data_IF_437066227004
#
_entry.id   IF_437066227004
#
_cell.length_a   1.000
_cell.length_b   1.000
_cell.length_c   1.000
_cell.angle_alpha   90.00
_cell.angle_beta   90.00
_cell.angle_gamma   90.00
#
_symmetry.space_group_name_H-M   'P 1'
#
loop_
_entity.id
_entity.type
_entity.pdbx_description
1 polymer ?
#
# COMPACT_ATOMS: atom_id res chain seq x y z
N UNK A 1 35.99 -39.53 -38.87
CA UNK A 1 36.22 -37.85 -38.11
C UNK A 1 35.05 -37.08 -38.97
N UNK A 2 34.05 -36.57 -38.70
CA UNK A 2 33.61 -35.44 -37.66
C UNK A 2 32.32 -35.40 -36.81
N UNK A 3 32.67 -35.65 -35.79
CA UNK A 3 31.57 -35.70 -34.70
C UNK A 3 30.29 -34.39 -35.27
N UNK A 4 29.40 -34.85 -35.23
CA UNK A 4 27.86 -34.21 -35.00
C UNK A 4 27.72 -33.64 -33.75
N UNK A 5 28.05 -31.97 -33.78
CA UNK A 5 27.38 -31.31 -32.15
C UNK A 5 26.83 -30.54 -32.45
N UNK A 6 25.88 -30.83 -31.74
CA UNK A 6 24.26 -29.96 -31.96
C UNK A 6 24.66 -28.75 -30.99
N UNK A 7 24.54 -27.64 -30.83
CA UNK A 7 24.92 -26.37 -29.94
C UNK A 7 23.73 -25.92 -29.75
N UNK A 8 23.78 -26.45 -28.42
CA UNK A 8 22.27 -26.02 -27.65
C UNK A 8 22.63 -24.65 -26.79
N UNK A 9 22.77 -23.54 -27.94
CA UNK A 9 22.98 -22.36 -26.83
C UNK A 9 21.63 -21.76 -26.70
N UNK A 10 21.56 -21.84 -25.46
CA UNK A 10 20.66 -21.81 -24.55
C UNK A 10 20.25 -20.02 -25.10
N UNK A 11 19.12 -20.10 -25.07
CA UNK A 11 18.67 -18.49 -25.08
C UNK A 11 18.36 -17.87 -23.66
N UNK A 12 19.64 -17.19 -23.32
CA UNK A 12 19.76 -16.44 -22.28
C UNK A 12 18.79 -15.56 -21.87
N UNK A 13 17.49 -15.86 -21.11
CA UNK A 13 16.77 -15.35 -20.53
C UNK A 13 17.05 -14.15 -19.69
N UNK A 14 16.88 -13.39 -20.65
CA UNK A 14 17.52 -11.78 -19.31
C UNK A 14 16.45 -11.20 -18.81
N UNK A 15 16.48 -11.72 -17.45
CA UNK A 15 15.22 -11.45 -16.16
C UNK A 15 16.08 -10.19 -16.05
N UNK A 16 14.99 -8.96 -15.98
CA UNK A 16 15.17 -7.49 -15.93
C UNK A 16 15.45 -7.14 -14.41
N UNK A 17 17.22 -7.16 -14.00
CA UNK A 17 16.53 -6.63 -12.76
C UNK A 17 16.27 -5.49 -12.65
N UNK A 18 15.22 -5.61 -11.63
CA UNK A 18 14.96 -3.78 -11.49
C UNK A 18 15.77 -3.03 -10.95
N UNK A 19 16.21 -1.65 -11.18
CA UNK A 19 17.32 -0.73 -10.97
C UNK A 19 16.93 -0.28 -9.58
N UNK A 20 17.75 -0.36 -8.95
CA UNK A 20 17.98 0.12 -7.34
C UNK A 20 17.47 1.32 -7.14
N UNK A 21 17.86 2.12 -7.41
CA UNK A 21 17.40 3.77 -7.40
C UNK A 21 15.75 4.18 -8.06
N UNK A 22 15.24 2.88 -9.07
CA UNK A 22 14.08 3.06 -9.50
C UNK A 22 13.00 2.56 -8.52
N UNK A 23 13.59 1.40 -7.94
CA UNK A 23 12.85 0.46 -6.42
C UNK A 23 12.70 1.41 -5.50
N UNK A 24 14.06 2.20 -4.96
CA UNK A 24 14.13 3.32 -3.90
C UNK A 24 13.02 4.22 -4.03
N UNK A 25 12.60 4.95 -5.04
CA UNK A 25 12.07 6.22 -5.61
C UNK A 25 10.53 5.53 -5.42
N UNK A 26 10.36 4.37 -6.02
CA UNK A 26 9.12 3.53 -6.00
C UNK A 26 8.54 3.83 -4.93
N UNK A 27 9.60 3.23 -3.39
CA UNK A 27 9.02 2.91 -2.06
C UNK A 27 9.16 4.50 -1.93
N UNK A 28 9.48 5.43 -1.54
CA UNK A 28 9.27 6.33 -1.56
C UNK A 28 8.12 7.41 -1.38
N UNK A 29 7.80 7.08 -2.74
CA UNK A 29 6.53 7.95 -3.35
C UNK A 29 5.57 7.01 -2.85
N UNK A 30 5.77 5.35 -2.76
CA UNK A 30 4.52 5.10 -2.06
C UNK A 30 3.85 5.25 -0.58
N UNK A 31 5.15 5.10 0.30
CA UNK A 31 4.93 6.02 1.57
C UNK A 31 4.54 7.42 2.06
N UNK A 32 5.16 7.98 1.09
CA UNK A 32 4.15 9.45 0.73
C UNK A 32 3.17 9.81 0.70
N UNK A 33 2.71 8.94 -0.62
CA UNK A 33 1.19 9.26 -0.63
C UNK A 33 0.31 8.30 0.61
N UNK A 34 0.94 7.56 1.25
CA UNK A 34 0.12 6.87 1.81
C UNK A 34 0.34 7.83 3.21
N UNK A 35 1.35 8.30 3.62
CA UNK A 35 1.23 9.52 4.49
C UNK A 35 -0.13 10.11 4.24
N UNK A 36 0.12 11.03 3.17
CA UNK A 36 -0.84 11.92 2.67
C UNK A 36 -2.66 11.57 2.70
N UNK A 37 -2.72 10.60 2.26
CA UNK A 37 -4.14 10.32 2.32
C UNK A 37 -4.29 10.01 3.48
N UNK A 38 -3.61 9.45 4.52
CA UNK A 38 -4.11 9.02 5.77
C UNK A 38 -3.91 10.37 6.76
N UNK A 39 -3.18 11.78 6.16
CA UNK A 39 -3.41 12.58 6.69
C UNK A 39 -4.65 13.86 6.79
N UNK A 40 -4.83 12.95 5.27
CA UNK A 40 -5.85 14.01 4.67
C UNK A 40 -7.63 13.62 5.34
N UNK A 41 -7.07 12.24 5.34
CA UNK A 41 -8.57 11.13 6.16
C UNK A 41 -8.96 11.86 7.53
N UNK A 42 -7.58 11.80 8.46
CA UNK A 42 -7.67 11.91 10.00
C UNK A 42 -7.81 13.67 10.15
N UNK A 43 -7.31 14.72 9.26
CA UNK A 43 -8.38 15.97 8.69
C UNK A 43 -9.62 16.01 9.22
N UNK A 44 -9.59 15.58 7.96
CA UNK A 44 -11.68 15.38 7.64
C UNK A 44 -12.19 14.46 8.65
N UNK A 45 -11.69 13.72 9.66
CA UNK A 45 -12.09 13.32 10.57
C UNK A 45 -12.63 13.52 11.83
N UNK A 46 -12.29 15.06 12.20
CA UNK A 46 -11.40 15.79 13.32
C UNK A 46 -13.00 16.40 12.73
N UNK A 47 -12.55 17.39 11.64
CA UNK A 47 -13.05 18.81 11.52
C UNK A 47 -14.49 18.44 10.29
N UNK A 48 -14.58 17.59 9.39
CA UNK A 48 -16.05 17.46 8.73
C UNK A 48 -16.88 16.21 8.64
N UNK A 49 -16.28 15.13 8.57
CA UNK A 49 -17.16 13.72 8.94
C UNK A 49 -17.91 13.92 10.60
N UNK A 50 -17.70 13.88 11.67
CA UNK A 50 -18.86 14.87 12.44
C UNK A 50 -20.03 15.12 11.92
N UNK A 51 -19.98 16.08 11.20
CA UNK A 51 -21.21 16.69 10.72
C UNK A 51 -22.02 16.27 9.32
N UNK A 52 -21.47 15.10 8.64
CA UNK A 52 -22.17 15.17 7.62
C UNK A 52 -22.01 13.45 7.24
N UNK A 53 -21.43 12.94 8.36
CA UNK A 53 -22.16 10.98 8.43
C UNK A 53 -22.74 10.83 9.67
N UNK A 54 -22.36 11.41 10.76
CA UNK A 54 -23.13 10.97 12.22
C UNK A 54 -24.39 11.60 12.46
N UNK A 55 -25.55 11.37 13.30
CA UNK A 55 -26.20 12.37 13.53
C UNK A 55 -26.19 13.52 14.30
N UNK A 56 -27.15 14.32 13.94
CA UNK A 56 -27.47 15.70 14.70
C UNK A 56 -28.11 15.76 15.90
N UNK A 57 -27.11 15.54 17.08
CA UNK A 57 -27.23 15.14 18.63
C UNK A 57 -26.33 15.79 19.25
N UNK A 58 -25.68 14.59 20.20
CA UNK A 58 -24.48 15.12 20.49
C UNK A 58 -22.79 15.53 19.58
N UNK A 59 -22.55 16.19 20.20
CA UNK A 59 -21.32 16.99 19.21
C UNK A 59 -20.15 15.94 19.55
N UNK A 60 -19.90 15.39 20.67
CA UNK A 60 -19.07 15.15 21.34
C UNK A 60 -19.37 13.45 20.48
N UNK A 61 -20.34 12.63 20.87
CA UNK A 61 -20.30 11.17 20.68
C UNK A 61 -20.27 11.25 18.80
N UNK A 62 -20.71 11.96 18.18
CA UNK A 62 -20.30 12.03 16.56
C UNK A 62 -19.12 12.09 16.05
N UNK A 63 -18.35 13.00 17.17
CA UNK A 63 -16.57 12.95 17.09
C UNK A 63 -16.25 11.82 17.17
N UNK A 64 -16.58 11.36 18.19
CA UNK A 64 -16.43 9.95 18.42
C UNK A 64 -16.31 8.53 17.57
N UNK A 65 -17.20 8.55 17.06
CA UNK A 65 -17.73 7.74 16.06
C UNK A 65 -16.98 8.00 15.01
N UNK A 66 -16.38 9.12 14.15
CA UNK A 66 -15.99 9.84 13.09
C UNK A 66 -14.41 9.49 13.50
N UNK A 67 -13.82 9.45 14.75
CA UNK A 67 -12.63 8.72 15.11
C UNK A 67 -12.27 7.27 15.40
N UNK A 68 -13.69 6.95 15.58
CA UNK A 68 -13.54 5.24 15.75
C UNK A 68 -13.76 4.73 14.31
N UNK A 69 -14.56 5.54 13.33
CA UNK A 69 -14.17 5.17 11.76
C UNK A 69 -12.33 5.16 11.14
N UNK A 70 -11.78 6.23 11.60
CA UNK A 70 -10.27 6.04 11.58
C UNK A 70 -9.54 5.32 12.11
N UNK A 71 -9.86 5.19 13.35
CA UNK A 71 -9.23 3.71 13.81
C UNK A 71 -9.38 2.12 13.10
N UNK A 72 -10.20 2.15 12.59
CA UNK A 72 -10.34 0.97 11.68
C UNK A 72 -9.27 1.03 11.16
N UNK A 73 -8.42 2.21 10.35
CA UNK A 73 -6.96 1.91 9.43
C UNK A 73 -6.17 1.86 10.07
N UNK A 74 -6.09 1.05 11.27
CA UNK A 74 -4.93 1.11 12.25
C UNK A 74 -4.63 -0.49 12.66
N UNK A 75 -5.62 -0.96 11.86
CA UNK A 75 -6.01 -2.31 11.65
C UNK A 75 -6.01 -3.13 10.69
N UNK A 76 -6.58 -2.26 9.63
CA UNK A 76 -6.30 -2.23 8.18
C UNK A 76 -5.22 -2.55 7.54
N UNK A 77 -4.52 -1.78 8.02
CA UNK A 77 -3.06 -1.41 7.80
C UNK A 77 -2.16 -2.54 7.68
N UNK A 78 -1.83 -2.97 9.19
CA UNK A 78 -1.37 -4.67 9.79
C UNK A 78 -1.70 -5.54 9.17
N UNK A 79 -3.19 -5.72 8.73
CA UNK A 79 -3.91 -6.82 7.76
C UNK A 79 -3.55 -6.97 6.51
N UNK A 80 -3.56 -5.71 6.07
CA UNK A 80 -3.36 -5.17 4.15
C UNK A 80 -1.74 -6.08 4.33
N UNK A 81 -0.72 -5.21 5.20
CA UNK A 81 0.62 -5.83 4.68
C UNK A 81 0.74 -6.91 4.86
N UNK A 82 -0.23 -7.61 6.10
CA UNK A 82 -0.04 -9.39 6.00
C UNK A 82 -0.33 -10.11 4.36
N UNK A 83 -0.72 -9.51 4.51
CA UNK A 83 -2.17 -10.19 3.17
C UNK A 83 -0.85 -9.85 1.64
N UNK A 84 -1.36 -8.41 1.61
CA UNK A 84 -0.25 -8.25 0.29
C UNK A 84 1.84 -8.03 0.27
N UNK A 85 1.83 -8.14 1.60
CA UNK A 85 3.25 -8.79 1.52
C UNK A 85 3.19 -10.10 1.65
N UNK A 86 2.66 -11.03 1.80
CA UNK A 86 2.16 -12.78 1.61
C UNK A 86 2.52 -12.97 0.11
N UNK A 87 1.38 -11.88 -0.42
CA UNK A 87 1.04 -11.74 -2.25
C UNK A 87 2.83 -11.50 -3.03
N UNK A 88 3.22 -9.99 -2.44
CA UNK A 88 4.54 -9.81 -2.69
C UNK A 88 5.65 -10.48 -2.65
N UNK A 89 6.03 -11.10 -1.47
CA UNK A 89 6.95 -12.22 -1.47
C UNK A 89 7.37 -12.82 -2.75
N UNK A 90 5.78 -13.78 -2.97
CA UNK A 90 5.98 -15.04 -3.78
C UNK A 90 5.69 -14.68 -5.50
N UNK A 91 5.61 -13.59 -5.62
CA UNK A 91 5.05 -12.60 -7.04
C UNK A 91 6.50 -12.46 -7.81
#
# INVERSE_FOLDING_TARGET
MQATATTLDHEQEYTPINSRNKVLVASLIGTAIEFFDFYIYATAAVIVFPHIFFPQGDPTAATLQSLATFAIAFVARPIGSAVFGHFGDRV
#
